data_IF_541724855080
#
_entry.id   IF_541724855080
#
_cell.length_a   1.000
_cell.length_b   1.000
_cell.length_c   1.000
_cell.angle_alpha   90.00
_cell.angle_beta   90.00
_cell.angle_gamma   90.00
#
_symmetry.space_group_name_H-M   'P 1'
#
loop_
_entity.id
_entity.type
_entity.pdbx_description
1 polymer ?
#
# COMPACT_ATOMS: atom_id res chain seq x y z
N UNK A 1 -13.06 13.38 -58.26
CA UNK A 1 -12.59 14.55 -57.40
C UNK A 1 -13.31 13.48 -56.17
N UNK A 2 -12.08 12.79 -55.65
CA UNK A 2 -12.30 11.76 -54.22
C UNK A 2 -11.47 12.78 -53.35
N UNK A 3 -12.35 12.91 -52.55
CA UNK A 3 -11.98 13.52 -50.62
C UNK A 3 -11.57 12.68 -49.85
N UNK A 4 -10.45 11.87 -49.81
CA UNK A 4 -9.72 11.76 -48.97
C UNK A 4 -9.67 12.34 -47.52
N UNK A 5 -11.04 12.32 -46.75
CA UNK A 5 -10.17 12.36 -44.98
C UNK A 5 -9.51 11.57 -44.99
N UNK A 6 -7.63 12.16 -44.50
CA UNK A 6 -7.08 11.11 -43.50
C UNK A 6 -8.10 11.41 -41.83
N UNK A 7 -8.06 10.09 -41.48
CA UNK A 7 -8.47 9.58 -40.31
C UNK A 7 -7.77 10.02 -39.56
N UNK A 8 -8.08 11.30 -38.21
CA UNK A 8 -7.85 11.35 -37.21
C UNK A 8 -7.89 10.51 -36.27
N UNK A 9 -6.87 9.86 -36.40
CA UNK A 9 -6.12 9.01 -35.59
C UNK A 9 -6.29 9.38 -33.82
N UNK A 10 -7.52 10.03 -33.06
CA UNK A 10 -7.50 9.98 -31.79
C UNK A 10 -6.95 8.75 -30.78
N UNK A 11 -5.87 9.11 -30.79
CA UNK A 11 -4.30 8.28 -30.68
C UNK A 11 -5.19 8.49 -28.95
N UNK A 12 -5.81 7.57 -28.22
CA UNK A 12 -6.73 7.74 -26.49
C UNK A 12 -5.76 7.58 -25.73
N UNK A 13 -5.31 8.86 -25.04
CA UNK A 13 -4.31 8.88 -24.46
C UNK A 13 -4.55 8.23 -22.83
N UNK A 14 -4.23 6.64 -23.32
CA UNK A 14 -4.66 5.85 -21.63
C UNK A 14 -3.67 6.94 -20.61
N UNK A 15 -4.58 7.04 -20.00
CA UNK A 15 -4.12 8.00 -18.59
C UNK A 15 -4.04 6.61 -17.91
N UNK A 16 -2.97 5.85 -18.32
CA UNK A 16 -2.52 4.97 -16.97
C UNK A 16 -2.44 5.05 -15.58
N UNK A 17 -3.39 5.42 -14.91
CA UNK A 17 -4.10 5.67 -13.68
C UNK A 17 -2.47 4.55 -12.95
N UNK A 18 -1.51 5.21 -12.43
CA UNK A 18 -0.32 5.18 -12.26
C UNK A 18 -1.30 4.12 -10.16
N UNK A 19 -2.12 3.20 -10.57
CA UNK A 19 -2.32 2.38 -8.94
C UNK A 19 -0.78 2.55 -7.90
N UNK A 20 -1.36 3.21 -7.00
CA UNK A 20 -0.23 3.67 -6.07
C UNK A 20 0.01 1.55 -5.78
N UNK A 21 1.34 1.65 -5.40
CA UNK A 21 2.04 0.33 -5.89
C UNK A 21 1.77 -0.54 -4.57
N UNK A 22 0.61 -1.33 -4.45
CA UNK A 22 0.18 -2.08 -4.09
C UNK A 22 0.98 -3.33 -3.80
N UNK A 23 1.44 -3.35 -2.34
CA UNK A 23 3.22 -4.63 -1.72
C UNK A 23 2.61 -5.16 -0.67
N UNK A 24 3.25 -5.99 -0.58
CA UNK A 24 3.50 -7.06 1.13
C UNK A 24 4.33 -5.93 1.47
N UNK A 25 4.41 -5.44 2.82
CA UNK A 25 5.26 -5.55 3.76
C UNK A 25 5.92 -5.73 4.39
N UNK A 26 5.49 -7.02 4.58
CA UNK A 26 6.24 -8.34 5.70
C UNK A 26 6.27 -9.77 4.74
N UNK A 27 7.86 -9.97 5.36
CA UNK A 27 8.56 -11.09 4.25
C UNK A 27 7.88 -12.33 4.00
N UNK A 28 6.48 -12.93 5.27
CA UNK A 28 6.21 -13.72 5.24
C UNK A 28 4.81 -14.06 5.36
N UNK A 29 3.83 -13.25 4.04
CA UNK A 29 2.46 -13.16 3.87
C UNK A 29 2.17 -14.17 2.84
N UNK A 30 3.14 -15.24 2.23
CA UNK A 30 2.77 -16.36 1.62
C UNK A 30 2.37 -17.41 2.90
N UNK A 31 3.35 -17.55 4.05
CA UNK A 31 2.87 -18.32 5.08
C UNK A 31 1.60 -18.06 5.82
N UNK A 32 1.15 -16.96 6.18
CA UNK A 32 0.67 -15.92 6.69
C UNK A 32 -1.17 -16.53 6.48
N UNK A 33 -1.23 -16.25 4.83
CA UNK A 33 -2.08 -16.91 3.82
C UNK A 33 -2.14 -18.18 3.61
N UNK A 34 -1.49 -19.31 4.10
CA UNK A 34 -1.37 -20.84 4.57
C UNK A 34 -1.92 -20.64 5.93
N UNK A 35 -1.63 -20.05 6.75
CA UNK A 35 -2.30 -20.12 8.35
C UNK A 35 -3.72 -19.74 7.92
N UNK A 36 -4.50 -19.27 7.04
CA UNK A 36 -5.66 -18.66 7.11
C UNK A 36 -5.69 -16.85 7.67
N UNK A 37 -4.67 -16.41 7.43
CA UNK A 37 -4.63 -15.02 8.57
C UNK A 37 -5.40 -14.02 7.78
N UNK A 38 -5.61 -14.16 6.58
CA UNK A 38 -6.17 -13.26 5.23
C UNK A 38 -7.50 -13.73 6.03
N UNK A 39 -8.27 -14.12 6.20
CA UNK A 39 -9.71 -14.66 6.34
C UNK A 39 -9.92 -14.54 7.76
N UNK A 40 -8.98 -14.97 9.26
CA UNK A 40 -8.89 -14.83 10.35
C UNK A 40 -9.72 -13.64 10.82
N UNK A 41 -10.35 -13.79 12.44
CA UNK A 41 -10.90 -12.90 13.04
C UNK A 41 -10.37 -11.37 13.08
N UNK A 42 -11.44 -10.63 13.22
CA UNK A 42 -11.75 -8.93 13.34
C UNK A 42 -10.46 -8.05 13.61
N UNK A 43 -9.44 -8.49 14.74
CA UNK A 43 -8.62 -8.58 15.19
C UNK A 43 -7.19 -8.39 14.29
N UNK A 44 -6.92 -9.19 13.68
CA UNK A 44 -6.18 -9.65 12.67
C UNK A 44 -6.14 -9.01 11.63
N UNK A 45 -7.56 -8.62 11.15
CA UNK A 45 -7.88 -7.75 9.32
C UNK A 45 -6.80 -6.70 9.68
N UNK A 46 -6.77 -5.70 10.46
CA UNK A 46 -6.14 -4.42 10.11
C UNK A 46 -4.41 -4.36 10.30
N UNK A 47 -4.28 -5.71 10.61
CA UNK A 47 -2.84 -5.76 9.98
C UNK A 47 -1.97 -6.38 9.08
N UNK A 48 -3.15 -7.71 8.64
CA UNK A 48 -3.03 -7.97 7.57
C UNK A 48 -3.44 -6.97 6.29
N UNK A 49 -4.19 -6.21 6.12
CA UNK A 49 -4.80 -4.86 5.42
C UNK A 49 -3.42 -4.38 5.20
N UNK A 50 -2.76 -4.07 6.25
CA UNK A 50 -1.46 -3.11 6.22
C UNK A 50 -0.40 -3.91 5.80
N UNK A 51 -0.21 -5.27 6.34
CA UNK A 51 1.25 -5.42 5.74
C UNK A 51 1.15 -6.96 4.95
N UNK A 52 -0.03 -7.60 4.50
CA UNK A 52 0.16 -8.29 3.13
C UNK A 52 -1.11 -8.07 2.18
N UNK A 53 -1.35 -7.14 1.63
CA UNK A 53 -2.14 -5.93 1.51
C UNK A 53 -1.91 -6.85 -0.25
N UNK A 54 -1.42 -7.44 -0.79
CA UNK A 54 -1.04 -8.21 -1.92
C UNK A 54 -1.30 -9.33 -1.79
N UNK A 55 -0.94 -10.14 -1.12
CA UNK A 55 -1.03 -11.70 -0.71
C UNK A 55 -2.57 -11.69 -0.47
N UNK A 56 -3.40 -10.94 0.72
CA UNK A 56 -4.45 -11.63 0.96
C UNK A 56 -5.22 -10.72 0.29
N UNK A 57 -5.02 -10.12 -0.86
CA UNK A 57 -5.87 -9.02 -1.52
C UNK A 57 -6.94 -8.18 -1.27
N UNK A 58 -6.37 -7.40 -0.51
CA UNK A 58 -6.63 -6.01 0.55
C UNK A 58 -5.71 -4.97 -0.49
N UNK A 59 -5.75 -4.89 -1.54
CA UNK A 59 -4.92 -4.13 -2.41
C UNK A 59 -6.45 -3.29 -2.15
N UNK A 60 -6.27 -1.25 -2.15
CA UNK A 60 -7.12 -1.06 -2.34
C UNK A 60 -8.34 -0.57 -1.16
N UNK A 61 -8.21 -1.62 -0.01
CA UNK A 61 -9.03 -1.90 0.83
C UNK A 61 -7.89 -0.81 2.02
N UNK A 62 -9.05 0.01 3.12
CA UNK A 62 -8.92 0.57 4.09
C UNK A 62 -8.15 -0.45 5.08
N UNK A 63 -7.12 -0.59 5.28
CA UNK A 63 -6.66 -1.38 6.79
C UNK A 63 -7.26 -0.98 8.18
N UNK A 64 -7.98 0.57 8.20
CA UNK A 64 -8.76 0.90 9.47
C UNK A 64 -7.65 1.12 10.33
N UNK A 65 -7.68 0.70 11.28
CA UNK A 65 -6.35 1.02 12.08
C UNK A 65 -5.07 0.60 12.50
N UNK A 66 -3.99 1.22 12.73
CA UNK A 66 -2.44 0.50 13.07
C UNK A 66 -1.67 1.08 14.01
N UNK A 67 -0.84 0.30 14.56
CA UNK A 67 -0.15 0.78 15.82
C UNK A 67 1.15 0.90 15.23
N UNK A 68 2.01 1.74 15.89
CA UNK A 68 3.50 1.74 15.97
C UNK A 68 3.81 0.51 16.97
N UNK A 69 5.03 -0.18 16.33
CA UNK A 69 6.01 -1.50 16.74
C UNK A 69 6.62 -0.85 17.35
N UNK A 70 7.37 0.20 17.19
CA UNK A 70 9.11 0.61 17.94
C UNK A 70 8.87 1.72 18.79
N UNK A 71 9.26 1.72 19.76
CA UNK A 71 9.05 3.22 20.64
C UNK A 71 9.70 4.80 20.38
N UNK A 72 10.70 4.51 19.73
CA UNK A 72 11.71 6.16 19.03
C UNK A 72 10.53 6.13 17.75
N UNK A 73 9.36 6.02 17.22
CA UNK A 73 9.00 6.23 16.47
C UNK A 73 8.71 8.11 16.45
N UNK A 74 8.99 8.52 17.55
CA UNK A 74 8.52 10.26 17.63
C UNK A 74 10.21 10.88 17.10
N UNK A 75 10.94 9.86 16.63
CA UNK A 75 12.27 10.29 16.63
C UNK A 75 12.27 10.54 15.55
N UNK A 76 11.77 9.27 15.25
CA UNK A 76 12.08 8.80 13.30
C UNK A 76 11.03 9.99 12.75
N UNK A 77 10.02 10.08 13.17
CA UNK A 77 9.18 11.60 12.75
C UNK A 77 9.84 12.98 13.05
N UNK A 78 10.32 13.55 13.93
CA UNK A 78 11.17 14.57 13.87
C UNK A 78 12.36 14.36 12.85
N UNK A 79 13.25 13.71 12.56
CA UNK A 79 14.32 13.52 11.89
C UNK A 79 13.95 13.26 10.59
N UNK A 80 12.37 13.36 10.15
CA UNK A 80 12.40 13.36 9.20
C UNK A 80 12.66 11.90 8.36
N UNK A 81 12.89 10.98 9.16
CA UNK A 81 12.61 9.67 8.51
C UNK A 81 11.55 8.78 7.67
N UNK A 82 9.98 9.58 7.84
CA UNK A 82 9.32 9.11 6.77
C UNK A 82 9.40 9.46 5.22
N UNK A 83 9.97 10.49 5.39
CA UNK A 83 10.15 11.17 4.14
C UNK A 83 11.36 11.08 3.71
N UNK A 84 12.76 10.22 3.89
CA UNK A 84 13.52 9.32 3.12
C UNK A 84 13.32 8.00 2.12
N UNK A 85 14.38 7.75 2.12
CA UNK A 85 14.75 6.35 1.32
C UNK A 85 14.19 5.43 1.80
N UNK A 86 14.70 5.30 3.09
CA UNK A 86 14.29 4.61 4.41
C UNK A 86 13.05 4.18 4.52
N UNK A 87 11.69 5.21 4.21
CA UNK A 87 10.32 5.30 4.46
C UNK A 87 9.58 3.85 4.52
N UNK A 88 10.32 3.18 3.92
CA UNK A 88 9.15 1.85 3.69
C UNK A 88 9.09 1.37 4.92
N UNK A 89 10.79 0.91 5.09
CA UNK A 89 10.77 0.47 6.82
C UNK A 89 10.51 1.18 7.96
N UNK A 90 10.51 2.25 7.94
CA UNK A 90 9.94 3.38 8.75
C UNK A 90 8.56 3.06 8.67
N UNK A 91 7.62 3.36 7.81
CA UNK A 91 6.07 3.37 7.80
C UNK A 91 5.47 1.88 8.24
N UNK A 92 7.02 0.85 7.75
CA UNK A 92 5.92 -0.78 8.29
C UNK A 92 6.87 -0.71 10.06
N UNK A 93 7.14 -0.11 10.41
CA UNK A 93 7.79 -0.05 11.89
C UNK A 93 6.44 1.02 12.64
N UNK A 94 6.49 2.25 12.50
CA UNK A 94 5.58 3.20 12.80
C UNK A 94 4.68 4.03 11.69
N UNK A 95 3.39 3.21 11.62
CA UNK A 95 2.81 3.69 10.66
C UNK A 95 1.74 4.32 11.00
N UNK A 96 1.18 4.51 12.03
CA UNK A 96 0.49 5.30 12.89
C UNK A 96 1.14 7.21 13.03
N UNK A 97 2.69 6.53 13.44
CA UNK A 97 3.38 8.55 13.45
C UNK A 97 3.62 8.96 12.43
N UNK A 98 3.83 8.55 11.15
CA UNK A 98 3.87 8.14 9.95
C UNK A 98 2.95 9.02 8.97
N UNK A 99 1.44 8.59 9.81
CA UNK A 99 0.18 9.23 9.59
C UNK A 99 -0.08 8.21 7.83
N UNK A 100 0.20 7.04 7.69
CA UNK A 100 -0.43 5.63 6.79
C UNK A 100 -0.79 4.55 6.70
N UNK A 101 -1.37 4.59 8.25
CA UNK A 101 -2.60 3.52 8.45
C UNK A 101 -3.70 3.55 7.30
N UNK A 102 -4.25 4.97 6.63
CA UNK A 102 -5.18 4.86 5.72
C UNK A 102 -4.82 4.70 4.31
N UNK A 103 -3.38 4.25 3.81
CA UNK A 103 -2.96 4.11 2.92
C UNK A 103 -2.00 2.85 2.59
N UNK A 104 -2.37 1.67 3.26
CA UNK A 104 -1.68 0.56 3.21
C UNK A 104 -1.59 0.52 1.58
N UNK A 105 -0.16 0.06 1.29
CA UNK A 105 0.26 0.27 -0.26
C UNK A 105 0.03 -1.18 -0.64
#
# INVERSE_FOLDING_TARGET
MIRLFPSVFLISLQIVSVSSQCRDLHPYCDLFKTLDLCTAVASQQPIMKYNCAQTCEFCGKSAGSCVDRLSNCGEYKSTGLCETDDKLRIEYACPMTCDVCSKPV
#
